data_IF_643543093222
#
_entry.id   IF_643543093222
#
_cell.length_a   1.000
_cell.length_b   1.000
_cell.length_c   1.000
_cell.angle_alpha   90.00
_cell.angle_beta   90.00
_cell.angle_gamma   90.00
#
_symmetry.space_group_name_H-M   'P 1'
#
loop_
_entity.id
_entity.type
_entity.pdbx_description
1 polymer ?
#
# COMPACT_ATOMS: atom_id res chain seq x y z
N UNK A 1 -4.59 -15.55 -9.95
CA UNK A 1 -4.83 -14.84 -8.69
C UNK A 1 -5.67 -14.04 -8.88
N UNK A 2 -7.06 -13.83 -8.04
CA UNK A 2 -8.11 -12.78 -8.75
C UNK A 2 -7.25 -11.44 -7.56
N UNK A 3 -6.74 -10.11 -7.77
CA UNK A 3 -6.28 -9.23 -7.93
C UNK A 3 -7.51 -8.03 -6.82
N UNK A 4 -8.20 -8.93 -5.86
CA UNK A 4 -9.54 -8.95 -5.14
C UNK A 4 -8.65 -7.55 -3.88
N UNK A 5 -8.01 -7.69 -3.20
CA UNK A 5 -7.42 -6.75 -2.24
C UNK A 5 -7.40 -5.29 -2.92
N UNK A 6 -6.14 -5.21 -3.95
CA UNK A 6 -6.54 -3.99 -5.12
C UNK A 6 -7.20 -3.88 -5.41
N UNK A 7 -8.54 -4.09 -5.69
CA UNK A 7 -9.71 -3.53 -6.44
C UNK A 7 -10.68 -3.31 -5.26
N UNK A 8 -10.36 -3.81 -4.28
CA UNK A 8 -11.05 -3.21 -2.84
C UNK A 8 -10.54 -1.67 -2.50
N UNK A 9 -8.82 -1.25 -2.83
CA UNK A 9 -8.65 -0.09 -2.42
C UNK A 9 -8.29 0.94 -3.43
N UNK A 10 -8.37 0.71 -4.53
CA UNK A 10 -7.60 0.84 -6.02
C UNK A 10 -8.40 2.23 -5.72
N UNK A 11 -9.60 2.32 -5.50
CA UNK A 11 -11.05 3.32 -5.89
C UNK A 11 -10.58 4.53 -4.50
N UNK A 12 -9.50 4.65 -3.77
CA UNK A 12 -9.61 5.13 -2.83
C UNK A 12 -8.34 6.16 -2.62
N UNK A 13 -8.62 7.43 -3.10
CA UNK A 13 -7.59 8.23 -2.31
C UNK A 13 -7.85 8.55 -0.69
N UNK A 14 -7.06 8.55 -0.13
CA UNK A 14 -7.23 8.71 1.56
C UNK A 14 -7.07 10.68 2.07
N UNK A 15 -7.69 10.94 2.71
CA UNK A 15 -7.44 12.71 3.11
C UNK A 15 -6.23 13.27 2.97
N UNK A 16 -5.33 12.39 3.13
CA UNK A 16 -4.10 13.02 2.75
C UNK A 16 -3.61 13.23 1.22
N UNK A 17 -4.22 13.15 0.22
CA UNK A 17 -3.89 12.53 -0.83
C UNK A 17 -3.14 11.21 -1.34
N UNK A 18 -2.50 10.39 -0.18
CA UNK A 18 -2.03 9.18 -0.98
C UNK A 18 -3.15 8.36 -1.23
N UNK A 19 -2.96 7.57 -2.33
CA UNK A 19 -3.60 6.62 -2.98
C UNK A 19 -3.25 5.48 -2.46
N UNK A 20 -4.58 4.83 -1.87
CA UNK A 20 -3.97 3.25 -1.19
C UNK A 20 -4.27 2.35 -2.10
N UNK A 21 -4.17 2.59 -3.49
CA UNK A 21 -4.02 1.31 -4.66
C UNK A 21 -2.27 1.38 -4.42
N UNK A 22 -1.81 1.83 -4.33
CA UNK A 22 -0.30 1.89 -4.00
C UNK A 22 0.80 1.53 -2.86
N UNK A 23 -0.14 1.55 -1.92
CA UNK A 23 -0.04 1.05 -0.40
C UNK A 23 0.13 -0.83 0.05
N UNK A 24 1.22 -1.33 -0.04
CA UNK A 24 1.56 -2.61 0.16
C UNK A 24 0.49 -3.33 1.32
N UNK A 25 0.04 -2.81 1.96
CA UNK A 25 -0.58 -3.36 3.15
C UNK A 25 -2.08 -3.48 2.87
N UNK A 26 -2.65 -2.20 1.94
CA UNK A 26 -3.77 -2.26 1.06
C UNK A 26 -4.29 -3.04 0.10
N UNK A 27 -3.57 -2.83 -1.24
CA UNK A 27 -3.30 -3.85 -2.50
C UNK A 27 -3.05 -4.87 -2.59
N UNK A 28 -2.69 -5.52 -1.33
CA UNK A 28 -1.80 -7.01 -0.93
C UNK A 28 -0.44 -7.35 -1.32
N UNK A 29 0.26 -5.93 -2.04
CA UNK A 29 1.60 -6.71 -2.66
C UNK A 29 2.42 -7.25 -1.81
N UNK A 30 2.63 -7.14 0.00
CA UNK A 30 2.94 -7.58 1.03
C UNK A 30 2.91 -8.83 1.06
N UNK A 31 1.29 -9.42 1.07
CA UNK A 31 0.94 -10.67 1.56
C UNK A 31 1.00 -11.54 0.12
N UNK A 32 1.04 -10.82 -0.94
CA UNK A 32 1.72 -12.32 -2.57
C UNK A 32 3.34 -12.35 -2.34
N UNK A 33 3.90 -11.28 -2.08
CA UNK A 33 5.29 -11.16 -1.57
C UNK A 33 5.78 -12.12 -1.06
N UNK A 34 5.23 -12.31 0.27
CA UNK A 34 5.83 -13.21 1.00
C UNK A 34 5.38 -14.16 0.83
N UNK A 35 3.97 -14.51 0.45
CA UNK A 35 3.64 -16.20 -0.30
C UNK A 35 4.64 -16.72 -1.33
N UNK A 36 4.93 -15.82 -2.21
CA UNK A 36 5.66 -16.40 -3.33
C UNK A 36 7.48 -16.72 -3.28
N UNK A 37 7.78 -15.55 -2.04
CA UNK A 37 8.80 -15.89 -1.37
C UNK A 37 9.18 -17.19 -0.38
N UNK A 38 8.13 -17.23 0.03
CA UNK A 38 7.57 -18.63 0.76
C UNK A 38 7.86 -20.03 0.32
N UNK A 39 7.06 -19.67 -1.08
CA UNK A 39 7.22 -21.13 -1.77
C UNK A 39 8.54 -21.55 -2.60
N UNK A 40 9.48 -19.69 -3.41
CA UNK A 40 10.86 -20.17 -3.71
C UNK A 40 11.48 -20.94 -2.66
N UNK A 41 11.41 -20.25 -0.86
CA UNK A 41 12.35 -21.09 -0.47
C UNK A 41 12.00 -22.49 -0.16
N UNK A 42 10.85 -22.70 0.27
CA UNK A 42 10.39 -24.14 0.14
C UNK A 42 10.49 -25.12 -0.90
N UNK A 43 10.80 -24.87 -2.24
CA UNK A 43 10.79 -25.25 -3.39
C UNK A 43 12.43 -25.74 -2.93
N UNK A 44 13.28 -24.59 -3.07
CA UNK A 44 14.94 -24.48 -2.88
C UNK A 44 15.29 -25.23 -1.25
N UNK A 45 14.43 -25.66 -0.45
CA UNK A 45 15.01 -26.63 0.67
C UNK A 45 15.77 -25.58 1.35
N UNK A 46 15.32 -24.82 1.88
CA UNK A 46 16.01 -23.71 2.43
C UNK A 46 16.50 -23.94 3.91
N UNK A 47 16.00 -24.46 4.39
CA UNK A 47 15.77 -25.14 6.10
C UNK A 47 16.98 -26.15 5.88
N UNK A 48 17.45 -26.57 4.61
CA UNK A 48 18.45 -27.59 5.03
C UNK A 48 19.63 -27.44 5.23
N UNK A 49 19.96 -25.85 4.29
CA UNK A 49 21.28 -25.12 4.46
C UNK A 49 21.43 -23.76 4.75
N UNK A 50 20.60 -23.49 5.41
CA UNK A 50 20.67 -21.73 6.43
C UNK A 50 21.91 -22.58 7.74
N UNK A 51 22.51 -21.49 7.52
CA UNK A 51 23.20 -21.73 8.52
C UNK A 51 22.79 -21.95 10.20
N UNK A 52 23.87 -22.39 10.79
CA UNK A 52 23.26 -23.38 12.16
C UNK A 52 22.60 -22.46 13.19
N UNK A 53 23.29 -20.77 13.19
CA UNK A 53 22.88 -20.22 13.99
C UNK A 53 21.19 -19.29 13.40
N UNK A 54 20.51 -19.76 12.18
CA UNK A 54 19.82 -19.53 11.90
C UNK A 54 18.33 -20.45 12.47
N UNK A 55 17.32 -19.98 12.76
CA UNK A 55 16.36 -20.48 13.60
C UNK A 55 15.39 -20.05 12.28
N UNK A 56 15.20 -21.56 11.26
CA UNK A 56 14.02 -21.04 10.10
C UNK A 56 12.67 -21.54 10.55
N UNK A 57 12.62 -22.40 11.86
CA UNK A 57 11.21 -22.35 12.25
C UNK A 57 10.55 -20.68 13.26
N UNK A 58 11.36 -20.10 13.51
CA UNK A 58 10.83 -18.51 13.71
C UNK A 58 10.85 -17.58 12.51
N UNK A 59 11.90 -17.97 11.57
CA UNK A 59 11.51 -17.03 10.32
C UNK A 59 10.46 -17.67 9.68
N UNK A 60 9.98 -18.78 9.33
CA UNK A 60 8.40 -19.52 8.81
C UNK A 60 7.62 -19.30 9.23
N UNK A 61 7.18 -18.86 10.71
CA UNK A 61 5.77 -18.54 11.32
C UNK A 61 5.46 -16.97 11.23
N UNK A 62 7.16 -16.19 10.79
CA UNK A 62 7.22 -14.68 10.42
C UNK A 62 6.47 -14.00 9.21
N UNK A 63 6.59 -15.18 8.10
CA UNK A 63 6.14 -15.33 6.88
C UNK A 63 4.82 -15.92 7.00
N UNK A 64 4.14 -16.95 7.95
CA UNK A 64 2.99 -17.10 8.02
C UNK A 64 2.19 -15.84 8.66
N UNK A 65 2.75 -15.02 9.24
CA UNK A 65 2.14 -14.21 9.99
C UNK A 65 1.73 -12.95 9.29
N UNK A 66 2.70 -12.87 8.11
CA UNK A 66 2.48 -11.69 7.27
C UNK A 66 1.46 -12.31 6.35
N UNK A 67 1.59 -13.22 5.66
CA UNK A 67 0.39 -13.79 5.34
C UNK A 67 -1.10 -14.01 5.46
N UNK A 68 -0.96 -14.57 6.76
CA UNK A 68 -2.40 -14.23 7.89
C UNK A 68 -2.95 -12.55 7.89
N UNK A 69 -1.88 -11.86 7.84
CA UNK A 69 -2.27 -10.45 7.84
C UNK A 69 -3.41 -9.52 7.90
N UNK A 70 -4.46 -9.26 8.18
CA UNK A 70 -5.83 -8.83 7.86
C UNK A 70 -5.25 -7.37 6.82
N UNK A 71 -5.69 -7.81 5.64
CA UNK A 71 -5.77 -6.50 4.80
C UNK A 71 -6.56 -5.25 4.89
N UNK A 72 -5.24 -4.10 5.05
CA UNK A 72 -6.02 -3.23 5.23
C UNK A 72 -7.23 -2.35 3.57
N UNK A 73 -9.00 -2.51 3.99
CA UNK A 73 -9.67 -2.06 3.74
C UNK A 73 -9.54 -0.32 3.14
N UNK A 74 -8.58 0.33 3.72
CA UNK A 74 -7.91 1.58 2.90
C UNK A 74 -8.68 3.32 3.52
N UNK A 75 -8.10 3.74 4.15
CA UNK A 75 -8.13 4.55 4.53
C UNK A 75 -9.64 5.74 4.94
N UNK A 76 -10.49 5.20 3.87
CA UNK A 76 -12.07 6.04 3.31
C UNK A 76 -12.91 4.65 4.26
N UNK A 77 -12.51 3.27 4.49
CA UNK A 77 -12.99 2.60 5.29
C UNK A 77 -13.08 2.14 6.36
N UNK A 78 -12.05 3.43 6.88
CA UNK A 78 -12.27 3.90 8.91
C UNK A 78 -10.68 3.25 8.83
N UNK A 79 -9.92 2.21 8.12
CA UNK A 79 -8.67 1.82 8.52
C UNK A 79 -7.53 2.57 8.45
N UNK A 80 -6.59 2.07 9.10
CA UNK A 80 -5.13 3.46 9.67
C UNK A 80 -5.99 4.05 10.94
N UNK A 81 -4.71 5.04 11.23
CA UNK A 81 -5.20 6.00 12.49
C UNK A 81 -6.52 6.28 12.42
N UNK A 82 -7.23 6.53 13.73
CA UNK A 82 -8.93 7.01 14.02
C UNK A 82 -8.28 8.51 14.30
N UNK A 83 -7.53 9.09 15.30
CA UNK A 83 -6.73 10.07 15.33
C UNK A 83 -6.00 10.61 14.03
N UNK A 84 -6.08 10.44 13.15
CA UNK A 84 -5.44 11.21 11.49
C UNK A 84 -6.00 12.29 11.71
N UNK A 85 -4.90 13.49 11.74
CA UNK A 85 -5.11 14.80 12.08
C UNK A 85 -6.21 15.17 10.98
N UNK A 86 -5.32 14.51 9.24
CA UNK A 86 -5.69 15.06 7.78
C UNK A 86 -6.71 14.44 7.83
N UNK A 87 -6.97 13.49 8.45
CA UNK A 87 -8.88 12.67 8.17
C UNK A 87 -9.25 13.84 9.32
N UNK A 88 -9.73 13.98 9.92
CA UNK A 88 -10.38 14.43 11.44
C UNK A 88 -10.18 16.52 10.50
N UNK A 89 -9.23 16.80 10.08
CA UNK A 89 -9.25 18.31 9.29
C UNK A 89 -10.15 18.15 8.34
N UNK A 90 -9.92 17.06 7.17
CA UNK A 90 -10.86 16.88 5.89
C UNK A 90 -12.03 16.67 5.95
N UNK A 91 -12.57 15.83 6.93
CA UNK A 91 -14.37 16.20 7.37
C UNK A 91 -14.49 17.44 8.38
N UNK A 92 -14.02 18.07 8.81
CA UNK A 92 -14.10 19.10 9.63
C UNK A 92 -15.19 20.45 8.43
N UNK A 93 -13.40 20.24 7.86
CA UNK A 93 -13.66 21.23 6.48
C UNK A 93 -14.58 21.48 5.66
N UNK A 94 -14.92 19.61 5.37
CA UNK A 94 -15.74 19.57 4.41
C UNK A 94 -15.10 19.18 2.75
N UNK A 95 -14.37 19.11 2.81
CA UNK A 95 -13.09 18.70 1.72
C UNK A 95 -12.53 17.33 1.69
N UNK A 96 -12.58 16.52 0.25
CA UNK A 96 -12.34 15.06 -0.28
C UNK A 96 -10.88 14.49 0.28
N UNK A 97 -9.98 15.81 0.13
CA UNK A 97 -8.84 15.78 0.84
C UNK A 97 -7.94 16.76 1.09
N UNK A 98 -6.49 16.90 1.65
CA UNK A 98 -5.64 18.09 1.88
C UNK A 98 -5.46 18.69 0.81
N UNK A 99 -5.13 18.10 -0.74
CA UNK A 99 -4.92 18.98 -1.91
C UNK A 99 -6.66 19.67 -2.19
N UNK A 100 -7.43 19.58 -1.89
CA UNK A 100 -8.64 20.31 -2.39
C UNK A 100 -8.61 21.50 -1.02
N UNK A 101 -8.42 21.54 -0.31
CA UNK A 101 -8.81 22.60 0.95
C UNK A 101 -8.03 24.00 0.47
N UNK A 102 -7.04 23.86 -0.58
CA UNK A 102 -6.84 25.84 -1.02
C UNK A 102 -6.04 26.20 0.51
N UNK A 103 -6.45 26.01 1.39
CA UNK A 103 -5.15 26.89 2.46
C UNK A 103 -4.59 26.38 2.79
N UNK A 104 -3.31 26.15 1.89
CA UNK A 104 -2.11 25.25 2.45
C UNK A 104 -1.38 26.43 3.08
N UNK A 105 -1.54 28.21 3.25
CA UNK A 105 -0.61 28.95 3.48
C UNK A 105 -0.59 29.09 4.29
N UNK A 106 -2.11 28.70 5.35
CA UNK A 106 -2.36 29.07 6.82
C UNK A 106 -2.75 27.68 7.31
N UNK A 107 -1.84 26.75 6.96
CA UNK A 107 -2.20 24.94 7.76
C UNK A 107 -1.37 25.01 8.68
N UNK A 108 -2.15 24.70 9.60
CA UNK A 108 -1.78 24.35 11.08
C UNK A 108 -0.69 23.24 11.14
N UNK A 109 -1.12 22.00 10.21
CA UNK A 109 -0.71 21.12 9.77
C UNK A 109 0.43 20.50 8.81
N UNK A 110 0.53 21.58 8.05
CA UNK A 110 1.73 21.61 7.24
C UNK A 110 2.88 20.74 7.21
N UNK A 111 3.81 21.49 8.24
CA UNK A 111 5.10 20.22 8.47
C UNK A 111 4.71 18.44 8.89
N UNK A 112 3.54 18.28 9.55
CA UNK A 112 3.31 16.89 9.79
C UNK A 112 2.49 16.33 8.07
N UNK A 113 1.98 16.81 7.45
CA UNK A 113 1.66 16.38 5.80
C UNK A 113 3.06 16.67 4.79
N UNK A 114 3.73 17.25 4.83
CA UNK A 114 5.13 17.26 4.70
C UNK A 114 5.64 16.39 4.92
N UNK A 115 5.86 15.64 6.34
CA UNK A 115 6.74 14.49 6.39
C UNK A 115 6.03 13.60 6.15
N UNK A 116 4.65 13.02 6.00
CA UNK A 116 3.96 11.73 6.14
C UNK A 116 4.16 11.65 4.68
N UNK A 117 3.55 12.84 3.62
CA UNK A 117 3.83 12.46 2.41
C UNK A 117 5.47 12.19 1.63
N UNK A 118 6.14 13.14 2.06
CA UNK A 118 7.66 12.51 2.18
C UNK A 118 7.74 11.31 2.17
N UNK A 119 7.69 11.10 3.24
CA UNK A 119 7.98 9.29 4.10
C UNK A 119 7.07 8.42 2.83
N UNK A 120 5.89 9.01 2.60
CA UNK A 120 4.98 8.24 1.68
C UNK A 120 5.64 7.96 0.09
N UNK A 121 6.12 8.80 -0.33
CA UNK A 121 6.53 8.67 -1.32
C UNK A 121 8.20 8.06 -1.58
N UNK A 122 9.26 8.42 -0.54
CA UNK A 122 10.20 7.18 0.00
C UNK A 122 10.09 6.00 -0.37
N UNK A 123 9.05 5.37 0.53
CA UNK A 123 8.29 4.15 0.28
C UNK A 123 7.47 3.58 -0.95
N UNK A 124 7.60 4.60 -1.96
CA UNK A 124 7.49 4.47 -3.33
C UNK A 124 5.40 4.18 -3.46
N UNK A 125 4.97 4.91 -2.54
CA UNK A 125 3.23 5.49 -2.44
C UNK A 125 3.39 6.72 -3.46
N UNK A 126 1.76 6.44 -4.41
CA UNK A 126 1.70 7.77 -5.14
C UNK A 126 0.24 8.50 -4.34
N UNK A 127 1.13 9.45 -4.85
CA UNK A 127 0.47 10.90 -4.01
C UNK A 127 -0.37 12.23 -4.40
N UNK A 128 -1.50 12.24 -4.62
CA UNK A 128 -2.22 13.63 -5.34
C UNK A 128 -1.23 14.76 -5.49
N UNK A 129 -0.74 15.36 -6.38
CA UNK A 129 -0.14 16.35 -6.07
C UNK A 129 -0.78 17.82 -6.40
N UNK A 130 -1.87 17.54 -6.80
CA UNK A 130 -2.75 18.92 -7.50
C UNK A 130 -3.93 18.66 -7.79
N UNK A 131 -4.75 19.31 -7.94
CA UNK A 131 -6.20 19.33 -8.39
C UNK A 131 -6.43 18.42 -9.51
N UNK A 132 -7.39 17.66 -10.14
CA UNK A 132 -7.77 16.75 -11.13
C UNK A 132 -9.13 16.00 -11.04
N UNK A 133 -9.17 15.32 -12.36
CA UNK A 133 -10.39 13.99 -12.25
C UNK A 133 -9.79 13.09 -11.48
N UNK A 134 -10.68 12.42 -10.96
CA UNK A 134 -10.05 11.34 -9.81
C UNK A 134 -9.84 10.06 -10.42
N UNK A 135 -11.06 10.18 -11.54
CA UNK A 135 -11.24 8.71 -12.35
C UNK A 135 -9.60 8.96 -13.40
N UNK A 136 -9.27 9.58 -13.98
CA UNK A 136 -8.16 10.28 -14.71
C UNK A 136 -7.14 9.73 -13.98
N UNK A 137 -6.60 10.19 -12.66
CA UNK A 137 -5.69 10.14 -12.03
C UNK A 137 -5.44 8.39 -11.57
N UNK A 138 -6.72 7.90 -10.87
CA UNK A 138 -6.64 6.58 -10.89
C UNK A 138 -6.17 5.65 -11.89
N UNK A 139 -7.27 5.75 -13.13
CA UNK A 139 -6.47 5.14 -14.53
C UNK A 139 -4.65 5.22 -14.57
N UNK A 140 -4.62 6.30 -14.66
CA UNK A 140 -3.14 6.57 -14.95
C UNK A 140 -2.40 6.27 -13.82
N UNK A 141 -2.66 6.23 -12.58
CA UNK A 141 -1.62 5.12 -11.77
C UNK A 141 -1.85 3.74 -11.79
N UNK A 142 -2.68 3.26 -11.85
CA UNK A 142 -2.81 1.75 -12.08
C UNK A 142 -1.70 1.47 -13.13
N UNK A 143 -2.05 2.27 -14.59
CA UNK A 143 -0.69 1.81 -15.29
C UNK A 143 0.85 1.69 -15.07
N UNK A 144 1.12 3.10 -14.34
CA UNK A 144 2.00 3.37 -13.28
C UNK A 144 2.66 1.99 -12.62
N UNK A 145 1.43 1.67 -11.81
CA UNK A 145 1.63 0.47 -10.54
C UNK A 145 2.02 -0.62 -11.29
N UNK A 146 1.58 -1.48 -12.73
CA UNK A 146 1.95 -2.60 -13.30
C UNK A 146 3.34 -2.54 -13.18
N UNK A 147 4.19 -1.70 -13.51
CA UNK A 147 5.21 -1.82 -13.78
C UNK A 147 6.50 -1.42 -12.68
N UNK A 148 5.82 -0.59 -11.53
CA UNK A 148 6.42 -0.16 -10.04
C UNK A 148 6.61 -1.42 -9.43
N UNK A 149 8.01 -1.88 -9.17
CA UNK A 149 8.25 -2.40 -7.59
C UNK A 149 7.75 -1.90 -6.47
N UNK A 150 7.13 -2.24 -5.55
CA UNK A 150 6.69 -3.79 -5.23
C UNK A 150 5.43 -4.06 -5.97
N UNK A 151 4.91 -3.10 -6.13
CA UNK A 151 3.21 -3.61 -6.45
C UNK A 151 2.84 -4.41 -8.24
N UNK A 152 3.98 -4.31 -8.77
CA UNK A 152 3.98 -5.11 -9.82
C UNK A 152 3.79 -6.49 -9.98
N UNK A 153 4.50 -7.01 -8.72
CA UNK A 153 4.23 -8.20 -8.60
C UNK A 153 2.81 -9.01 -8.60
N UNK A 154 1.44 -8.01 -8.29
CA UNK A 154 -0.09 -8.28 -8.31
C UNK A 154 -0.27 -8.34 -9.87
N UNK A 155 0.14 -8.10 -10.64
CA UNK A 155 0.14 -8.06 -12.38
C UNK A 155 1.01 -8.89 -13.30
N UNK A 156 1.60 -9.76 -12.58
CA UNK A 156 2.59 -11.12 -12.94
C UNK A 156 1.31 -12.15 -13.12
N UNK A 157 1.24 -12.92 -14.52
CA UNK A 157 0.25 -13.17 -14.81
C UNK A 157 1.82 -14.79 -14.72
N UNK A 158 1.03 -15.46 -13.53
CA UNK A 158 1.84 -17.51 -13.57
C UNK A 158 1.36 -18.21 -14.64
N UNK A 159 2.60 -18.03 -15.38
CA UNK A 159 2.11 -19.28 -16.39
C UNK A 159 2.38 -20.86 -16.17
N UNK A 160 0.46 -21.33 -16.46
CA UNK A 160 0.51 -23.02 -16.31
C UNK A 160 1.29 -23.76 -16.95
N UNK A 161 2.35 -23.80 -15.75
CA UNK A 161 3.16 -24.91 -16.21
C UNK A 161 2.35 -26.54 -16.59
N UNK A 162 2.07 -26.37 -18.20
CA UNK A 162 0.95 -27.42 -18.54
C UNK A 162 2.35 -29.10 -18.35
#
# INVERSE_FOLDING_TARGET
>A
MTNESFENVKSQIGYCGIWCGSCVAGNGALREMTGRFADVIGDYGLEEWVPPCFDFKEFSKGLESIEEMPLCGGCRSGDGSPDCPMRLCAIDRGVEDCVECGEHGVCLNTERFEKMRTGAVGAGLIVKEGKGDRDELIEKWTEELKVSWPSCILFIEEKETS
#
